data_IF_753429975971
#
_entry.id   IF_753429975971
#
_cell.length_a   1.000
_cell.length_b   1.000
_cell.length_c   1.000
_cell.angle_alpha   90.00
_cell.angle_beta   90.00
_cell.angle_gamma   90.00
#
_symmetry.space_group_name_H-M   'P 1'
#
loop_
_entity.id
_entity.type
_entity.pdbx_description
1 polymer ?
#
# COMPACT_ATOMS: atom_id res chain seq x y z
N UNK A 1 53.46 15.25 -74.89
CA UNK A 1 53.53 13.79 -75.25
C UNK A 1 53.91 12.81 -73.63
N UNK A 2 52.74 12.22 -73.22
CA UNK A 2 52.53 11.62 -72.52
C UNK A 2 51.05 12.26 -71.09
N UNK A 3 50.41 11.30 -71.35
CA UNK A 3 49.00 11.71 -70.63
C UNK A 3 48.98 10.62 -69.54
N UNK A 4 48.43 11.37 -68.23
CA UNK A 4 48.96 10.75 -67.06
C UNK A 4 47.44 10.43 -66.41
N UNK A 5 46.60 9.34 -66.90
CA UNK A 5 45.41 8.84 -66.30
C UNK A 5 45.51 9.29 -64.53
N UNK A 6 44.83 10.04 -64.20
CA UNK A 6 44.15 9.65 -62.59
C UNK A 6 42.96 8.97 -62.30
N UNK A 7 42.98 7.88 -61.59
CA UNK A 7 42.62 6.95 -60.85
C UNK A 7 41.53 7.39 -59.50
N UNK A 8 40.32 7.85 -59.63
CA UNK A 8 39.88 8.60 -58.68
C UNK A 8 39.16 7.19 -57.93
N UNK A 9 40.13 7.13 -56.81
CA UNK A 9 39.23 6.00 -55.85
C UNK A 9 38.21 6.28 -55.21
N UNK A 10 37.35 6.17 -55.95
CA UNK A 10 35.98 6.91 -54.78
C UNK A 10 35.49 5.43 -53.73
N UNK A 11 35.86 6.13 -52.58
CA UNK A 11 35.29 5.31 -51.19
C UNK A 11 34.06 5.47 -50.99
N UNK A 12 33.34 4.45 -51.35
CA UNK A 12 31.96 4.38 -50.85
C UNK A 12 32.12 3.90 -49.49
N UNK A 13 31.47 5.52 -48.67
CA UNK A 13 31.41 5.31 -46.87
C UNK A 13 29.82 4.39 -47.10
N UNK A 14 29.57 3.02 -46.81
CA UNK A 14 28.49 2.64 -46.46
C UNK A 14 28.14 3.32 -45.08
N UNK A 15 26.76 4.01 -44.91
CA UNK A 15 26.08 4.04 -44.41
C UNK A 15 26.32 3.45 -42.99
N UNK A 16 26.85 3.02 -42.01
CA UNK A 16 26.39 2.49 -40.67
C UNK A 16 24.72 2.22 -40.40
N UNK A 17 24.39 1.73 -40.82
CA UNK A 17 22.77 1.65 -40.75
C UNK A 17 22.96 1.58 -39.31
N UNK A 18 22.44 2.41 -38.27
CA UNK A 18 22.01 2.60 -36.79
C UNK A 18 21.05 1.52 -36.83
N UNK A 19 21.52 0.34 -36.47
CA UNK A 19 20.23 -0.61 -35.87
C UNK A 19 19.45 0.18 -35.07
N UNK A 20 18.14 0.68 -35.17
CA UNK A 20 17.44 1.17 -34.21
C UNK A 20 17.68 0.16 -33.13
N UNK A 21 17.90 0.36 -31.77
CA UNK A 21 17.72 -0.45 -30.31
C UNK A 21 16.86 -1.05 -31.06
N UNK A 22 16.56 -2.27 -30.88
CA UNK A 22 14.82 -2.68 -30.32
C UNK A 22 14.28 -1.95 -29.21
N UNK A 23 13.60 -1.12 -29.83
CA UNK A 23 12.42 -0.82 -28.87
C UNK A 23 12.14 -2.09 -27.56
N UNK A 24 12.59 -1.95 -26.81
CA UNK A 24 11.89 -2.78 -25.61
C UNK A 24 10.59 -2.57 -24.95
N UNK A 25 9.81 -2.32 -26.15
CA UNK A 25 8.05 -2.37 -25.94
C UNK A 25 8.60 -3.08 -24.18
N UNK A 26 7.82 -2.48 -23.70
CA UNK A 26 7.68 -2.68 -22.30
C UNK A 26 6.53 -3.67 -22.95
N UNK A 27 6.55 -5.38 -22.80
CA UNK A 27 5.62 -5.82 -22.81
C UNK A 27 4.74 -5.93 -21.74
N UNK A 28 3.53 -4.98 -22.11
CA UNK A 28 2.72 -4.35 -21.03
C UNK A 28 2.08 -5.46 -20.34
N UNK A 29 2.57 -5.82 -19.13
CA UNK A 29 2.14 -6.86 -18.08
C UNK A 29 0.95 -7.36 -18.35
N UNK A 30 0.34 -6.96 -19.28
CA UNK A 30 -1.11 -7.80 -19.52
C UNK A 30 -1.22 -9.06 -19.77
N UNK A 31 -1.17 -9.89 -18.19
CA UNK A 31 -0.77 -11.35 -18.05
C UNK A 31 -0.27 -11.75 -16.96
N UNK A 32 0.58 -10.83 -16.68
CA UNK A 32 1.52 -10.93 -15.16
C UNK A 32 0.24 -10.82 -14.61
N UNK A 33 -0.52 -11.68 -13.87
CA UNK A 33 -0.91 -12.26 -12.52
C UNK A 33 -0.21 -11.74 -11.61
N UNK A 34 -0.80 -10.62 -10.98
CA UNK A 34 0.13 -9.90 -9.86
C UNK A 34 0.93 -10.68 -8.97
N UNK A 35 1.69 -10.84 -8.58
CA UNK A 35 2.15 -11.43 -7.70
C UNK A 35 1.86 -11.02 -6.27
N UNK A 36 1.72 -12.60 -5.49
CA UNK A 36 0.80 -12.55 -4.26
C UNK A 36 0.46 -11.20 -3.10
N UNK A 37 2.33 -11.00 -3.34
CA UNK A 37 3.15 -10.00 -2.39
C UNK A 37 2.52 -8.69 -3.06
N UNK A 38 2.42 -8.35 -4.21
CA UNK A 38 2.15 -7.19 -5.01
C UNK A 38 0.96 -7.26 -4.86
N UNK A 39 -0.26 -7.78 -4.89
CA UNK A 39 -1.54 -7.83 -4.20
C UNK A 39 -2.15 -7.52 -3.55
N UNK A 40 -1.54 -8.12 -2.25
CA UNK A 40 -1.82 -7.79 -0.91
C UNK A 40 -1.15 -6.64 -0.30
N UNK A 41 0.00 -5.79 -0.66
CA UNK A 41 0.17 -4.57 -0.44
C UNK A 41 -0.87 -3.42 -1.35
N UNK A 42 -1.16 -4.01 -2.54
CA UNK A 42 -2.31 -3.11 -3.10
C UNK A 42 -3.62 -2.81 -2.42
N UNK A 43 -3.92 -4.30 -1.66
CA UNK A 43 -5.44 -4.16 -0.93
C UNK A 43 -4.67 -3.36 0.56
N UNK A 44 -3.71 -3.50 1.12
CA UNK A 44 -3.21 -2.61 2.08
C UNK A 44 -3.08 -1.48 1.63
N UNK A 45 -2.92 -0.64 0.43
CA UNK A 45 -3.04 0.97 0.02
C UNK A 45 -4.56 1.31 0.04
N UNK A 46 -5.26 0.39 -0.87
CA UNK A 46 -6.69 0.28 -1.15
C UNK A 46 -7.30 0.69 0.13
N UNK A 47 -7.21 -0.31 1.43
CA UNK A 47 -7.72 -0.10 3.28
C UNK A 47 -7.22 1.24 3.21
N UNK A 48 -6.14 1.34 3.42
CA UNK A 48 -5.62 2.53 4.11
C UNK A 48 -6.27 4.00 3.68
N UNK A 49 -6.49 3.89 2.11
CA UNK A 49 -7.09 5.05 1.45
C UNK A 49 -8.38 5.04 1.85
N UNK A 50 -9.50 3.88 2.22
CA UNK A 50 -10.72 3.90 2.31
C UNK A 50 -10.89 4.44 3.34
N UNK A 51 -10.13 4.07 4.91
CA UNK A 51 -10.00 4.43 6.39
C UNK A 51 -9.63 5.56 6.31
N UNK A 52 -8.83 6.92 5.68
CA UNK A 52 -8.73 8.08 4.94
C UNK A 52 -9.37 8.75 4.96
N UNK A 53 -10.66 7.85 3.88
CA UNK A 53 -11.61 9.22 3.50
C UNK A 53 -12.96 9.20 4.49
N UNK A 54 -12.65 8.38 5.49
CA UNK A 54 -13.68 8.45 7.05
C UNK A 54 -12.97 9.56 7.91
N UNK A 55 -12.20 10.00 7.85
CA UNK A 55 -11.73 10.64 8.58
C UNK A 55 -12.79 12.22 8.96
N UNK A 56 -12.91 12.52 9.89
CA UNK A 56 -14.19 12.90 10.27
C UNK A 56 -15.38 12.23 10.88
N UNK A 57 -15.47 10.88 10.27
CA UNK A 57 -16.99 10.40 10.84
C UNK A 57 -16.82 9.65 12.15
N UNK A 58 -18.04 9.71 12.77
CA UNK A 58 -18.01 9.99 14.17
C UNK A 58 -17.84 8.65 14.93
N UNK A 59 -17.45 8.25 15.41
CA UNK A 59 -17.29 6.89 16.46
C UNK A 59 -18.97 6.41 17.19
N UNK A 60 -19.26 5.57 17.30
CA UNK A 60 -20.29 4.91 17.64
C UNK A 60 -19.67 3.27 17.55
N UNK A 61 -19.90 3.10 18.97
CA UNK A 61 -19.32 1.48 20.00
C UNK A 61 -20.51 0.84 18.34
N UNK A 62 -20.08 -0.57 18.33
CA UNK A 62 -20.81 -1.99 17.36
C UNK A 62 -21.06 -1.37 15.61
N UNK A 63 -20.28 -0.08 15.67
CA UNK A 63 -20.71 0.25 14.25
C UNK A 63 -19.54 0.01 13.44
N UNK A 64 -19.61 -0.65 11.74
CA UNK A 64 -18.97 -0.54 11.13
C UNK A 64 -18.80 0.00 9.54
N UNK A 65 -19.38 1.14 9.43
CA UNK A 65 -19.87 2.26 8.35
C UNK A 65 -20.93 2.02 8.32
N UNK A 66 -21.20 2.55 7.08
CA UNK A 66 -20.65 3.70 6.28
C UNK A 66 -20.34 5.16 6.75
N UNK A 67 -21.02 5.06 7.92
CA UNK A 67 -21.27 6.52 8.43
C UNK A 67 -20.80 6.78 9.88
N UNK A 68 -20.39 5.74 10.47
CA UNK A 68 -19.64 5.90 12.25
C UNK A 68 -19.41 4.83 12.08
N UNK A 69 -18.21 4.59 13.01
CA UNK A 69 -16.98 3.23 13.02
C UNK A 69 -16.78 2.82 14.62
N UNK A 70 -16.75 1.77 14.98
CA UNK A 70 -16.05 1.98 16.00
C UNK A 70 -14.50 1.48 15.62
N UNK A 71 -13.19 1.20 16.45
CA UNK A 71 -12.01 1.03 16.09
C UNK A 71 -11.73 -0.26 15.01
N UNK A 72 -12.17 -1.48 15.55
CA UNK A 72 -12.55 -2.78 14.78
C UNK A 72 -12.82 -2.28 13.25
N UNK A 73 -14.36 -1.45 13.69
CA UNK A 73 -15.30 -1.37 12.37
C UNK A 73 -14.75 -0.58 11.06
N UNK A 74 -14.03 0.57 11.47
CA UNK A 74 -13.35 0.76 10.89
C UNK A 74 -12.33 0.17 9.82
N UNK A 75 -11.43 -0.42 10.31
CA UNK A 75 -10.26 -1.17 10.15
C UNK A 75 -11.41 -2.65 9.43
N UNK A 76 -12.41 -3.08 9.52
CA UNK A 76 -13.02 -4.16 9.28
C UNK A 76 -13.59 -3.30 7.65
N UNK A 77 -14.54 -2.52 7.60
CA UNK A 77 -14.84 -1.77 6.62
C UNK A 77 -13.93 -1.54 5.62
N UNK A 78 -12.83 -0.43 5.82
CA UNK A 78 -11.79 -0.10 5.37
C UNK A 78 -11.41 -1.67 4.26
N UNK A 79 -10.90 -2.61 5.09
CA UNK A 79 -10.23 -4.18 4.73
C UNK A 79 -11.34 -5.08 3.70
N UNK A 80 -13.05 -4.81 3.96
CA UNK A 80 -13.75 -5.70 2.91
C UNK A 80 -13.90 -4.55 2.02
N UNK A 81 -13.73 -3.05 1.95
CA UNK A 81 -13.84 -2.41 0.73
C UNK A 81 -12.62 -2.74 -0.74
N UNK A 82 -11.77 -2.98 0.24
CA UNK A 82 -10.05 -3.72 -0.20
C UNK A 82 -10.39 -5.01 -1.25
N UNK A 83 -11.72 -5.73 -0.48
CA UNK A 83 -11.80 -7.26 -1.27
C UNK A 83 -11.54 -8.12 0.06
N UNK A 84 -10.93 -7.50 1.19
CA UNK A 84 -10.51 -8.72 2.40
C UNK A 84 -11.16 -8.91 3.81
N UNK A 85 -12.34 -9.69 3.80
CA UNK A 85 -12.57 -9.62 5.35
C UNK A 85 -11.91 -10.27 6.36
N UNK A 86 -11.91 -9.20 7.30
CA UNK A 86 -11.24 -9.29 8.92
C UNK A 86 -12.31 -9.68 9.92
N UNK A 87 -11.98 -10.37 10.50
CA UNK A 87 -12.62 -10.76 12.36
C UNK A 87 -13.08 -9.12 13.07
N UNK A 88 -13.96 -9.31 13.33
CA UNK A 88 -14.98 -8.07 13.83
C UNK A 88 -14.08 -7.38 14.99
N UNK A 89 -13.50 -8.15 15.42
CA UNK A 89 -12.76 -7.43 16.89
C UNK A 89 -11.40 -6.80 16.51
N UNK A 90 -11.16 -6.13 17.51
CA UNK A 90 -9.31 -5.72 17.38
C UNK A 90 -8.36 -7.22 17.98
N UNK A 91 -9.21 -8.04 18.98
CA UNK A 91 -8.74 -8.99 19.72
C UNK A 91 -8.12 -9.97 18.60
N UNK A 92 -9.60 -10.30 18.14
CA UNK A 92 -9.43 -11.12 16.66
C UNK A 92 -8.63 -11.26 15.76
N UNK A 93 -8.53 -9.66 15.51
CA UNK A 93 -7.62 -9.47 14.58
C UNK A 93 -6.48 -9.59 14.48
N UNK A 94 -6.00 -9.32 15.81
CA UNK A 94 -4.21 -9.28 15.94
C UNK A 94 -3.90 -10.73 16.32
N UNK A 95 -4.74 -11.87 16.03
CA UNK A 95 -4.58 -13.11 15.28
C UNK A 95 -4.10 -14.27 14.25
N UNK A 96 -4.83 -12.53 12.98
CA UNK A 96 -4.75 -12.89 11.80
C UNK A 96 -3.12 -12.23 11.12
N UNK A 97 -2.82 -12.97 9.82
CA UNK A 97 -1.90 -11.73 9.32
C UNK A 97 -0.64 -12.13 9.36
N UNK A 98 0.50 -11.54 9.04
CA UNK A 98 1.63 -11.83 9.41
C UNK A 98 1.81 -10.85 10.61
N UNK A 99 2.94 -11.22 11.36
CA UNK A 99 3.15 -10.44 12.73
C UNK A 99 4.11 -9.95 12.26
N UNK A 100 4.63 -8.10 12.25
CA UNK A 100 5.30 -7.57 12.12
C UNK A 100 5.86 -6.79 13.37
N UNK A 101 7.25 -6.32 13.80
CA UNK A 101 7.63 -5.79 14.83
C UNK A 101 7.35 -4.19 14.39
N UNK A 102 7.71 -3.13 15.62
CA UNK A 102 7.56 -1.68 15.50
C UNK A 102 7.98 -1.03 14.25
N UNK A 103 9.60 -1.50 14.21
CA UNK A 103 10.61 -1.01 13.59
C UNK A 103 10.17 -1.40 12.24
N UNK A 104 9.71 -2.36 11.62
CA UNK A 104 9.08 -2.18 10.53
C UNK A 104 8.04 -2.50 10.07
N UNK A 105 7.05 -1.39 10.38
CA UNK A 105 5.67 -1.16 10.15
C UNK A 105 5.84 -0.13 8.93
N UNK A 106 4.58 -0.84 8.04
CA UNK A 106 4.59 -0.22 6.57
C UNK A 106 3.33 0.32 6.41
N UNK A 107 2.86 1.50 5.86
CA UNK A 107 1.52 2.24 5.58
C UNK A 107 0.98 0.75 5.03
N UNK A 108 -0.59 0.75 5.87
CA UNK A 108 -1.63 -0.09 5.89
C UNK A 108 -1.75 -1.31 6.77
N UNK A 109 -0.42 -1.68 7.21
CA UNK A 109 -0.27 -2.76 8.52
C UNK A 109 -1.46 -2.03 9.98
N UNK A 110 -1.58 -3.65 10.19
CA UNK A 110 -2.91 -3.15 11.23
C UNK A 110 -1.99 -3.06 12.89
N UNK A 111 -1.56 -1.98 13.67
CA UNK A 111 -1.25 -1.92 14.70
C UNK A 111 -2.38 -2.22 16.05
N UNK A 112 -1.90 -2.89 17.05
CA UNK A 112 -3.33 -3.41 18.37
C UNK A 112 -2.39 -2.20 19.42
N UNK A 113 -3.18 -2.21 20.30
CA UNK A 113 -3.05 -1.60 21.55
C UNK A 113 -3.56 -1.89 22.86
N UNK A 114 -2.75 -1.61 23.88
CA UNK A 114 -3.36 -2.21 25.18
C UNK A 114 -2.98 -4.01 25.36
N UNK A 115 -3.12 -4.34 26.82
CA UNK A 115 -2.86 -5.46 27.44
C UNK A 115 -4.27 -6.10 27.99
N UNK A 116 -4.71 -6.61 27.56
CA UNK A 116 -5.75 -7.30 26.43
C UNK A 116 -5.82 -6.72 25.45
N UNK A 117 -5.32 -6.75 24.29
CA UNK A 117 -6.33 -5.92 22.71
C UNK A 117 -7.54 -5.58 23.58
N UNK A 118 -7.27 -4.44 23.34
CA UNK A 118 -8.71 -3.32 22.98
C UNK A 118 -8.72 -2.36 21.86
N UNK A 119 -7.59 -1.94 21.51
CA UNK A 119 -7.63 -0.90 20.01
C UNK A 119 -7.01 -1.57 19.27
N UNK A 120 -7.59 -1.13 18.10
CA UNK A 120 -6.65 -1.28 16.55
C UNK A 120 -6.93 -0.22 15.47
N UNK A 121 -5.79 0.40 15.18
CA UNK A 121 -5.41 1.31 14.10
C UNK A 121 -4.74 1.09 12.67
N UNK A 122 -4.80 1.40 11.77
CA UNK A 122 -3.94 1.54 10.33
C UNK A 122 -2.83 2.29 9.93
N UNK A 123 -1.55 2.14 10.38
CA UNK A 123 -0.51 2.26 9.96
C UNK A 123 -0.13 3.24 8.81
N UNK A 124 -0.13 4.15 8.78
CA UNK A 124 0.13 5.25 7.68
C UNK A 124 1.55 5.82 7.23
N UNK A 125 2.56 5.87 8.24
CA UNK A 125 3.61 5.74 7.94
C UNK A 125 4.13 7.20 9.34
N UNK A 126 5.22 7.52 9.64
CA UNK A 126 5.82 8.69 10.46
C UNK A 126 5.22 8.32 11.87
N UNK A 127 4.99 6.97 12.34
CA UNK A 127 4.53 6.92 13.77
C UNK A 127 3.14 7.18 13.87
N UNK A 128 2.68 7.20 12.78
CA UNK A 128 1.01 7.49 12.91
C UNK A 128 0.46 6.73 12.44
N UNK A 129 -1.24 6.56 12.90
CA UNK A 129 -2.27 5.76 12.44
C UNK A 129 -3.57 6.23 11.94
N UNK A 130 -4.27 6.22 11.29
CA UNK A 130 -5.65 6.25 11.51
C UNK A 130 -6.68 5.34 12.35
N UNK A 131 -7.55 5.89 13.01
CA UNK A 131 -8.28 5.07 13.62
C UNK A 131 -9.60 5.67 14.45
N UNK A 132 -10.56 5.06 14.61
CA UNK A 132 -12.11 5.72 15.55
C UNK A 132 -11.91 5.36 16.76
N UNK A 133 -11.29 6.54 18.08
CA UNK A 133 -10.51 6.43 18.80
C UNK A 133 -11.69 6.32 20.13
N UNK A 134 -12.55 7.24 19.77
CA UNK A 134 -13.37 6.70 21.12
C UNK A 134 -15.03 7.92 21.31
N UNK A 135 -16.07 7.60 21.52
CA UNK A 135 -17.36 8.80 21.46
C UNK A 135 -16.76 9.99 21.58
N UNK A 136 -15.96 10.67 22.10
CA UNK A 136 -15.54 12.02 22.28
C UNK A 136 -14.56 12.53 20.59
N UNK A 137 -14.59 11.62 20.18
CA UNK A 137 -13.22 11.73 18.98
C UNK A 137 -13.91 11.23 17.50
N UNK A 138 -14.05 11.47 16.57
CA UNK A 138 -14.18 11.48 15.13
C UNK A 138 -13.14 10.67 14.87
N UNK A 139 -12.79 9.58 13.81
CA UNK A 139 -11.86 9.10 12.90
C UNK A 139 -10.68 10.39 12.99
N UNK A 140 -9.92 10.09 12.78
CA UNK A 140 -8.58 10.87 13.34
C UNK A 140 -7.41 9.94 12.89
N UNK A 141 -6.29 11.02 12.37
CA UNK A 141 -4.64 10.85 12.82
C UNK A 141 -4.54 10.55 14.04
N UNK A 142 -3.53 10.01 14.62
CA UNK A 142 -3.03 10.11 15.72
C UNK A 142 -1.40 9.58 16.06
N UNK A 143 -0.71 9.92 17.10
CA UNK A 143 0.50 9.76 17.04
C UNK A 143 0.36 8.31 17.67
N UNK A 144 1.02 7.05 17.80
CA UNK A 144 0.68 5.89 18.01
C UNK A 144 1.75 5.62 18.89
N UNK A 145 2.87 6.81 19.53
CA UNK A 145 3.51 6.88 20.83
C UNK A 145 2.44 6.96 21.75
N UNK A 146 1.66 7.84 21.68
CA UNK A 146 0.67 8.18 22.40
C UNK A 146 -0.42 7.38 23.44
N UNK A 147 -0.02 5.86 22.83
CA UNK A 147 -0.81 5.09 22.96
C UNK A 147 0.25 3.64 23.45
N UNK A 148 -0.41 2.48 23.98
CA UNK A 148 0.76 1.56 24.69
C UNK A 148 0.31 0.74 23.43
N UNK A 149 1.56 0.39 22.79
CA UNK A 149 2.01 -0.72 21.41
C UNK A 149 1.71 -2.06 22.03
N UNK A 150 0.86 -2.65 21.50
CA UNK A 150 1.10 -4.32 22.15
C UNK A 150 1.86 -5.46 20.79
N UNK A 151 0.95 -5.17 19.94
CA UNK A 151 1.55 -6.00 18.62
C UNK A 151 1.04 -5.27 17.23
N UNK A 152 1.74 -5.89 15.84
CA UNK A 152 1.11 -5.35 14.66
C UNK A 152 1.20 -6.66 13.68
N UNK A 153 0.34 -6.65 12.84
CA UNK A 153 -0.07 -7.64 11.41
C UNK A 153 0.10 -6.71 10.41
N UNK A 154 0.73 -7.58 9.37
CA UNK A 154 0.16 -7.45 7.73
C UNK A 154 -1.03 -8.14 6.92
N UNK A 155 -1.59 -7.93 6.48
CA UNK A 155 -2.54 -8.82 6.08
C UNK A 155 -2.52 -8.66 4.22
#
# INVERSE_FOLDING_TARGET
>A
MTTTAAAASVFSVLPAAAEPAPAVTPVAAAGALPQPAAAAAATRTAALEHAMSKIGAPYRYGAAGPNAFDCSGLVSWAFKKAGVSLPRTSRAMSKVGTPVSRDQLRPGDLVFFYKPVSHVGIYIGNGKIVHASNKKSPVKVSDMSRMKFNSARRI
#
